data_IF_615432775501
#
_entry.id   IF_615432775501
#
_cell.length_a   1.000
_cell.length_b   1.000
_cell.length_c   1.000
_cell.angle_alpha   90.00
_cell.angle_beta   90.00
_cell.angle_gamma   90.00
#
_symmetry.space_group_name_H-M   'P 1'
#
loop_
_entity.id
_entity.type
_entity.pdbx_description
1 polymer ?
#
# COMPACT_ATOMS: atom_id res chain seq x y z
N UNK A 1 12.53 12.59 7.25
CA UNK A 1 11.13 13.35 7.26
C UNK A 1 9.73 12.68 7.39
N UNK A 2 8.88 12.66 7.83
CA UNK A 2 7.21 11.84 7.14
C UNK A 2 6.75 13.04 7.05
N UNK A 3 5.73 12.86 6.05
CA UNK A 3 4.55 14.26 5.12
C UNK A 3 3.41 13.11 5.12
N UNK A 4 2.21 13.78 5.69
CA UNK A 4 1.32 13.51 5.68
C UNK A 4 -0.18 14.37 4.75
N UNK A 5 -0.67 14.16 3.58
CA UNK A 5 -1.57 14.37 3.12
C UNK A 5 -2.63 14.30 2.51
N UNK A 6 -3.38 14.93 3.02
CA UNK A 6 -4.97 14.60 3.01
C UNK A 6 -5.72 15.07 2.02
N UNK A 7 -6.57 14.19 1.51
CA UNK A 7 -7.95 14.66 0.29
C UNK A 7 -6.83 15.06 -0.82
N UNK A 8 -5.47 13.58 -0.85
CA UNK A 8 -4.65 13.44 -2.34
C UNK A 8 -4.90 13.86 -3.74
N UNK A 9 -5.69 12.81 -3.77
CA UNK A 9 -5.94 12.78 -5.18
C UNK A 9 -7.53 13.49 -5.39
N UNK A 10 -7.70 14.09 -6.66
CA UNK A 10 -8.94 14.35 -7.11
C UNK A 10 -10.20 13.55 -6.57
N UNK A 11 -11.03 13.94 -6.25
CA UNK A 11 -12.43 13.20 -5.72
C UNK A 11 -12.92 12.61 -6.97
N UNK A 12 -12.88 12.68 -7.80
CA UNK A 12 -13.60 11.65 -9.02
C UNK A 12 -12.52 10.58 -9.54
N UNK A 13 -11.00 10.93 -9.55
CA UNK A 13 -9.97 9.72 -9.39
C UNK A 13 -9.94 8.92 -7.90
N UNK A 14 -9.87 9.63 -7.16
CA UNK A 14 -10.62 8.66 -5.72
C UNK A 14 -11.25 8.05 -5.79
N UNK A 15 -12.18 8.23 -5.98
CA UNK A 15 -14.09 7.57 -6.66
C UNK A 15 -13.70 6.47 -7.96
N UNK A 16 -12.60 6.46 -8.76
CA UNK A 16 -12.70 5.49 -9.49
C UNK A 16 -11.70 4.66 -8.82
N UNK A 17 -10.46 5.01 -7.81
CA UNK A 17 -9.28 3.56 -7.58
C UNK A 17 -10.70 3.17 -6.19
N UNK A 18 -11.31 3.90 -5.43
CA UNK A 18 -12.05 3.10 -4.33
C UNK A 18 -13.26 1.87 -4.95
N UNK A 19 -13.94 2.20 -6.00
CA UNK A 19 -14.51 1.82 -6.78
C UNK A 19 -13.75 0.27 -7.36
N UNK A 20 -13.33 0.50 -7.96
CA UNK A 20 -11.91 -0.24 -8.73
C UNK A 20 -11.63 -1.65 -7.59
N UNK A 21 -11.11 -1.08 -6.35
CA UNK A 21 -10.41 -1.89 -5.72
C UNK A 21 -11.39 -2.57 -4.58
N UNK A 22 -11.94 -1.20 -4.22
CA UNK A 22 -13.49 -1.86 -2.81
C UNK A 22 -14.85 -2.53 -2.98
N UNK A 23 -15.29 -2.20 -4.73
CA UNK A 23 -16.59 -2.62 -5.31
C UNK A 23 -16.68 -3.06 -5.86
N UNK A 24 -17.36 -4.16 -6.17
CA UNK A 24 -17.69 -5.01 -7.43
C UNK A 24 -18.46 -4.25 -8.17
N UNK A 25 -18.28 -4.10 -9.72
CA UNK A 25 -19.12 -3.05 -10.41
C UNK A 25 -20.40 -3.84 -10.23
N UNK A 26 -20.33 -5.31 -10.16
CA UNK A 26 -21.82 -6.04 -10.58
C UNK A 26 -22.13 -6.98 -9.30
N UNK A 27 -23.44 -5.99 -8.78
CA UNK A 27 -24.08 -6.94 -7.71
C UNK A 27 -24.59 -8.50 -8.04
N UNK A 28 -23.93 -8.73 -9.12
CA UNK A 28 -24.04 -10.29 -9.60
C UNK A 28 -23.22 -11.41 -9.00
N UNK A 29 -23.23 -12.30 -8.62
CA UNK A 29 -21.84 -13.00 -8.39
C UNK A 29 -21.97 -14.28 -8.96
N UNK A 30 -22.67 -14.14 -9.78
CA UNK A 30 -22.80 -15.17 -10.90
C UNK A 30 -22.52 -14.75 -12.73
N UNK A 31 -22.02 -13.51 -12.59
CA UNK A 31 -20.94 -13.15 -13.75
C UNK A 31 -20.24 -12.59 -13.67
N UNK A 32 -19.18 -13.80 -13.88
CA UNK A 32 -17.29 -13.96 -14.15
C UNK A 32 -17.42 -12.76 -15.16
N UNK A 33 -17.52 -11.50 -15.08
CA UNK A 33 -16.59 -10.83 -16.08
C UNK A 33 -15.10 -10.75 -15.38
N UNK A 34 -13.51 -11.38 -16.41
CA UNK A 34 -12.45 -11.39 -15.67
C UNK A 34 -12.12 -9.50 -15.71
N UNK A 35 -12.88 -8.87 -15.01
CA UNK A 35 -11.93 -7.40 -14.80
C UNK A 35 -11.39 -7.22 -13.47
N UNK A 36 -11.58 -8.31 -12.93
CA UNK A 36 -10.95 -8.17 -11.07
C UNK A 36 -9.58 -7.85 -11.26
N UNK A 37 -8.87 -7.67 -10.20
CA UNK A 37 -7.56 -7.90 -9.55
C UNK A 37 -7.04 -9.49 -9.21
N UNK A 38 -6.19 -9.89 -9.79
CA UNK A 38 -5.49 -10.83 -9.39
C UNK A 38 -4.77 -10.96 -8.01
N UNK A 39 -5.93 -10.99 -7.08
CA UNK A 39 -4.89 -11.24 -5.75
C UNK A 39 -3.65 -12.54 -5.36
N UNK A 40 -2.84 -12.09 -5.31
CA UNK A 40 -2.46 -13.15 -4.26
C UNK A 40 -1.74 -13.19 -3.39
N UNK A 41 -1.85 -14.29 -2.33
CA UNK A 41 -1.98 -14.78 -0.81
C UNK A 41 -0.48 -14.24 -0.46
N UNK A 42 -0.05 -13.48 0.14
CA UNK A 42 1.37 -13.92 0.98
C UNK A 42 0.79 -14.33 2.75
N UNK A 43 1.28 -15.40 3.14
CA UNK A 43 1.44 -15.76 3.99
C UNK A 43 1.77 -15.24 5.40
N UNK A 44 3.07 -14.35 4.75
CA UNK A 44 4.03 -13.41 5.89
C UNK A 44 3.73 -12.03 5.25
N UNK A 45 4.12 -11.42 6.23
CA UNK A 45 3.82 -9.52 5.67
C UNK A 45 5.58 -8.89 5.57
N UNK A 46 6.52 -9.78 6.18
CA UNK A 46 7.65 -9.60 6.17
C UNK A 46 8.67 -10.02 5.46
N UNK A 47 9.87 -10.62 4.90
CA UNK A 47 10.80 -11.33 4.78
C UNK A 47 11.76 -10.97 6.27
N UNK A 48 12.12 -9.81 6.34
CA UNK A 48 12.77 -9.11 6.82
C UNK A 48 12.82 -9.24 8.57
N UNK A 49 11.35 -8.85 8.96
CA UNK A 49 10.71 -8.88 9.87
C UNK A 49 11.00 -9.87 11.17
N UNK A 50 10.96 -9.32 12.49
CA UNK A 50 10.68 -10.66 13.51
C UNK A 50 9.83 -11.88 13.45
N UNK A 51 9.30 -12.12 11.85
CA UNK A 51 8.22 -13.11 11.71
C UNK A 51 7.07 -13.08 12.65
N UNK A 52 6.73 -12.27 13.39
CA UNK A 52 5.46 -12.70 14.08
C UNK A 52 3.82 -12.47 13.48
N UNK A 53 3.96 -12.44 12.42
CA UNK A 53 2.63 -11.88 12.14
C UNK A 53 1.52 -12.90 11.65
N UNK A 54 0.79 -13.29 12.57
CA UNK A 54 0.10 -14.33 12.22
C UNK A 54 -1.36 -14.04 11.54
N UNK A 55 -1.37 -12.99 10.53
CA UNK A 55 -2.31 -12.79 9.63
C UNK A 55 -1.89 -12.75 8.29
N UNK A 56 -1.84 -13.58 7.59
CA UNK A 56 -1.37 -13.38 5.85
C UNK A 56 -2.23 -12.03 5.60
N UNK A 57 -2.16 -11.75 4.32
CA UNK A 57 -2.27 -10.49 3.59
C UNK A 57 -2.72 -10.98 2.11
N UNK A 58 -3.27 -10.41 1.12
CA UNK A 58 -3.55 -10.56 -0.72
C UNK A 58 -2.48 -9.23 -0.72
N UNK A 59 -1.90 -9.82 -1.97
CA UNK A 59 -1.20 -7.86 -2.66
C UNK A 59 -1.21 -8.48 -4.39
N UNK A 60 -1.15 -7.47 -5.08
CA UNK A 60 -1.19 -7.36 -6.84
C UNK A 60 -0.31 -6.45 -6.61
N UNK A 61 1.47 -6.77 -7.80
CA UNK A 61 2.68 -5.96 -7.60
C UNK A 61 1.92 -5.44 -9.18
N UNK A 62 1.77 -4.05 -9.23
CA UNK A 62 1.33 -2.90 -10.37
C UNK A 62 2.69 -3.29 -11.27
N UNK A 63 3.95 -2.74 -10.08
CA UNK A 63 5.03 -2.67 -10.92
C UNK A 63 6.19 -3.37 -10.13
N UNK A 64 6.89 -4.14 -10.96
CA UNK A 64 8.55 -4.94 -9.99
C UNK A 64 9.17 -5.20 -11.12
N UNK A 65 10.72 -5.35 -11.34
CA UNK A 65 11.63 -5.41 -12.09
C UNK A 65 11.02 -4.93 -13.41
N UNK A 66 10.50 -3.56 -13.95
CA UNK A 66 10.08 -2.93 -14.94
C UNK A 66 8.96 -3.38 -15.68
N UNK A 67 8.62 -4.12 -15.13
CA UNK A 67 7.40 -4.87 -15.40
C UNK A 67 6.45 -4.28 -14.65
N UNK A 68 5.11 -4.00 -15.52
CA UNK A 68 4.29 -3.36 -14.87
C UNK A 68 2.81 -4.16 -15.34
N UNK A 69 2.10 -4.14 -14.40
CA UNK A 69 0.68 -5.58 -14.58
C UNK A 69 0.09 -4.44 -16.08
N UNK A 70 -1.51 -4.99 -15.93
CA UNK A 70 -2.31 -4.84 -16.76
C UNK A 70 -3.45 -4.01 -15.64
N UNK A 71 -3.19 -3.98 -14.51
CA UNK A 71 -3.34 -3.01 -13.84
C UNK A 71 -2.79 -1.45 -13.19
N UNK A 72 -1.83 -1.38 -13.58
CA UNK A 72 -1.07 -0.37 -13.34
C UNK A 72 -1.74 1.28 -13.86
N UNK A 73 -1.78 1.18 -14.86
CA UNK A 73 -2.57 2.20 -15.30
C UNK A 73 -3.98 2.93 -14.69
N UNK A 74 -4.69 2.02 -14.23
CA UNK A 74 -5.84 2.33 -13.63
C UNK A 74 -5.36 2.73 -12.47
N UNK A 75 -4.59 1.97 -11.71
CA UNK A 75 -4.60 1.99 -9.92
C UNK A 75 -2.93 3.15 -9.53
N UNK A 76 -1.96 2.45 -10.57
CA UNK A 76 -0.63 3.24 -9.93
C UNK A 76 -0.52 4.41 -9.97
N UNK A 77 -0.73 4.65 -12.03
CA UNK A 77 -0.35 5.66 -12.45
C UNK A 77 -1.36 7.05 -11.83
N UNK A 78 -2.22 7.24 -11.61
CA UNK A 78 -3.56 8.08 -10.70
C UNK A 78 -2.59 8.99 -10.14
N UNK A 79 -1.94 7.92 -8.92
CA UNK A 79 -0.86 8.01 -7.46
C UNK A 79 0.09 8.54 -7.92
N UNK A 80 0.94 7.95 -8.82
CA UNK A 80 2.17 8.67 -9.46
C UNK A 80 2.06 9.47 -9.75
N UNK A 81 1.13 9.74 -10.96
CA UNK A 81 1.22 11.34 -11.41
C UNK A 81 0.77 12.35 -10.83
N UNK A 82 0.05 12.26 -9.03
CA UNK A 82 -0.15 13.58 -8.23
C UNK A 82 0.92 13.53 -7.52
N UNK A 83 2.11 12.86 -7.50
CA UNK A 83 3.52 13.02 -6.64
C UNK A 83 4.25 14.31 -6.99
N UNK A 84 4.57 14.45 -6.33
CA UNK A 84 5.70 16.41 -6.85
C UNK A 84 7.07 15.72 -5.71
N UNK A 85 7.55 15.27 -6.31
CA UNK A 85 9.18 14.88 -4.90
C UNK A 85 10.67 15.29 -6.11
N UNK A 86 10.98 16.19 -5.76
CA UNK A 86 11.68 16.84 -5.81
C UNK A 86 13.36 16.04 -6.42
N UNK A 87 13.24 14.76 -5.83
CA UNK A 87 14.72 14.23 -6.04
C UNK A 87 14.38 12.93 -6.46
N UNK A 88 13.11 12.33 -6.02
CA UNK A 88 12.73 11.00 -6.32
C UNK A 88 12.13 11.19 -7.43
N UNK A 89 12.33 10.70 -8.69
CA UNK A 89 11.83 11.05 -9.91
C UNK A 89 10.78 9.38 -10.40
N UNK A 90 12.10 8.48 -10.18
CA UNK A 90 12.00 7.20 -10.62
C UNK A 90 10.93 6.13 -9.83
N UNK A 91 9.87 5.75 -10.35
CA UNK A 91 9.13 4.81 -9.85
C UNK A 91 9.38 3.47 -9.92
N UNK A 92 9.99 2.78 -9.07
CA UNK A 92 10.88 1.86 -8.95
C UNK A 92 9.94 0.59 -8.46
N UNK A 93 9.16 0.13 -7.27
CA UNK A 93 8.41 -0.31 -7.30
C UNK A 93 6.87 -0.19 -7.05
N UNK A 94 5.80 -1.02 -7.52
CA UNK A 94 4.72 -0.43 -6.66
C UNK A 94 3.65 -1.49 -6.23
N UNK A 95 2.92 -1.85 -5.61
CA UNK A 95 1.75 -2.96 -5.01
C UNK A 95 0.64 -2.14 -4.67
N UNK A 96 -0.31 -3.15 -4.18
CA UNK A 96 -1.56 -2.66 -4.04
C UNK A 96 -2.23 -3.63 -2.75
N UNK A 97 -2.13 -3.51 -1.49
CA UNK A 97 -2.04 -4.69 -0.59
C UNK A 97 -3.66 -4.43 -0.19
N UNK A 98 -4.05 -5.60 0.31
CA UNK A 98 -5.31 -6.26 1.02
C UNK A 98 -5.29 -6.75 2.34
N UNK A 99 -5.65 -6.46 3.23
CA UNK A 99 -5.15 -6.51 4.30
C UNK A 99 -7.11 -6.76 4.94
N UNK A 100 -6.95 -8.50 5.49
CA UNK A 100 -8.25 -9.23 5.96
C UNK A 100 -8.23 -8.86 7.13
N UNK A 101 -9.76 -8.73 7.61
CA UNK A 101 -10.33 -8.11 8.75
C UNK A 101 -10.19 -8.98 9.74
N UNK A 102 -9.87 -8.68 11.16
CA UNK A 102 -9.42 -9.28 12.50
C UNK A 102 -10.19 -9.26 13.62
N UNK A 103 -9.89 -9.73 14.83
CA UNK A 103 -10.40 -9.97 15.78
C UNK A 103 -10.37 -8.48 16.66
N UNK A 104 -8.68 -7.97 16.39
CA UNK A 104 -8.08 -7.16 17.20
C UNK A 104 -7.05 -6.41 16.09
N UNK A 105 -6.92 -4.98 16.27
CA UNK A 105 -5.85 -4.79 15.28
C UNK A 105 -4.05 -5.21 15.70
N UNK A 106 -3.86 -5.99 14.51
CA UNK A 106 -2.73 -6.70 14.98
C UNK A 106 -1.36 -6.61 13.85
N UNK A 107 -0.57 -5.92 15.02
CA UNK A 107 1.04 -5.39 14.39
C UNK A 107 1.39 -6.30 13.26
N UNK A 108 1.68 -5.73 12.61
CA UNK A 108 3.11 -7.08 11.69
C UNK A 108 4.72 -6.59 11.64
N UNK A 109 5.03 -7.21 11.47
CA UNK A 109 6.50 -7.03 11.76
C UNK A 109 7.51 -5.59 10.76
N UNK A 110 8.25 -4.50 11.73
CA UNK A 110 9.16 -4.07 10.79
C UNK A 110 10.02 -4.04 10.31
N UNK A 111 10.61 -3.29 9.05
CA UNK A 111 11.03 -3.24 8.67
C UNK A 111 11.56 -2.21 7.34
N UNK A 112 11.89 -2.50 6.15
CA UNK A 112 12.52 -1.40 5.27
C UNK A 112 11.99 -2.09 4.27
N UNK A 113 11.38 -1.37 3.23
CA UNK A 113 10.78 -1.87 1.75
C UNK A 113 11.85 -2.27 0.65
N UNK A 114 13.44 -1.56 0.68
CA UNK A 114 14.26 -1.58 -0.38
C UNK A 114 15.40 -1.75 0.50
N UNK A 115 16.10 -3.06 0.24
CA UNK A 115 17.61 -3.36 0.28
C UNK A 115 18.60 -3.67 -0.83
N UNK A 116 19.38 -3.90 -0.53
CA UNK A 116 20.72 -3.88 -1.68
C UNK A 116 20.86 -5.67 -1.36
N UNK A 117 22.10 -5.95 -2.16
CA UNK A 117 22.75 -7.69 -2.02
C UNK A 117 23.10 -7.56 -0.77
N UNK A 118 23.62 -6.21 -0.25
CA UNK A 118 24.54 -6.75 1.27
C UNK A 118 23.57 -6.15 2.22
N UNK A 119 22.13 -6.16 2.09
CA UNK A 119 20.84 -6.47 3.32
C UNK A 119 20.95 -4.55 3.70
N UNK A 120 22.17 -3.63 3.10
CA UNK A 120 21.80 -1.91 3.07
C UNK A 120 20.96 -1.38 2.55
N UNK A 121 19.61 -0.66 3.30
CA UNK A 121 18.39 0.02 2.50
C UNK A 121 18.85 0.63 1.74
N UNK A 122 18.38 0.82 0.34
CA UNK A 122 18.72 1.97 -0.75
C UNK A 122 18.37 2.73 -0.12
N UNK A 123 18.82 4.10 -1.19
CA UNK A 123 18.50 5.82 -1.17
C UNK A 123 16.92 5.38 -2.04
N UNK A 124 15.89 5.60 -1.51
CA UNK A 124 14.41 5.92 -1.50
C UNK A 124 13.34 6.33 -0.83
N UNK A 125 12.30 7.15 -1.61
CA UNK A 125 11.44 7.54 -0.83
C UNK A 125 10.17 6.01 -0.72
N UNK A 126 9.50 6.21 0.15
CA UNK A 126 8.11 5.51 0.27
C UNK A 126 6.80 6.24 0.72
N UNK A 127 6.15 5.92 -0.62
CA UNK A 127 4.82 6.65 -0.46
C UNK A 127 3.35 5.53 -0.19
N UNK A 128 2.33 5.53 0.94
CA UNK A 128 1.34 4.40 1.57
C UNK A 128 0.59 5.32 0.76
N UNK A 129 -0.07 5.09 0.24
CA UNK A 129 -1.52 5.91 -0.05
C UNK A 129 -2.61 5.01 0.48
N UNK A 130 -3.59 5.18 1.67
CA UNK A 130 -4.85 4.43 2.17
C UNK A 130 -5.99 4.74 1.16
N UNK A 131 -6.37 3.62 0.56
CA UNK A 131 -7.31 3.87 -0.05
C UNK A 131 -9.30 4.32 0.60
N UNK A 132 -8.94 3.56 1.63
CA UNK A 132 -10.65 3.69 2.56
C UNK A 132 -9.87 4.04 4.02
N UNK A 133 -10.85 4.35 4.81
CA UNK A 133 -11.05 4.49 5.97
C UNK A 133 -10.95 3.38 7.00
N UNK A 134 -10.26 3.62 8.27
CA UNK A 134 -10.32 2.09 8.98
C UNK A 134 -9.27 2.52 10.41
N UNK A 135 -9.48 1.38 11.11
CA UNK A 135 -8.63 1.72 12.76
C UNK A 135 -7.30 1.34 12.64
N UNK A 136 -6.95 0.83 10.97
CA UNK A 136 -5.83 0.45 10.71
C UNK A 136 -4.54 1.47 10.82
N UNK A 137 -3.05 1.62 10.86
CA UNK A 137 -2.86 2.51 10.84
C UNK A 137 -0.59 1.65 10.31
N UNK A 138 -0.13 2.76 9.67
CA UNK A 138 1.31 2.54 9.37
C UNK A 138 2.10 3.31 10.85
N UNK A 139 2.79 2.56 11.85
CA UNK A 139 4.15 2.78 12.64
C UNK A 139 5.23 2.84 12.58
N UNK A 140 5.72 3.44 12.64
CA UNK A 140 7.37 3.92 12.96
C UNK A 140 8.05 3.46 13.83
N UNK A 141 9.13 3.42 13.87
CA UNK A 141 10.26 2.52 14.87
C UNK A 141 10.30 3.69 16.15
N UNK A 142 10.25 4.84 16.25
CA UNK A 142 9.95 5.79 16.95
C UNK A 142 8.90 5.85 17.64
N UNK A 143 7.64 4.92 17.36
CA UNK A 143 6.27 5.00 18.12
C UNK A 143 5.05 5.71 17.18
N UNK A 144 5.54 6.60 16.54
CA UNK A 144 4.63 7.76 15.85
C UNK A 144 3.98 6.77 14.66
N UNK A 145 2.35 7.35 14.42
CA UNK A 145 1.63 6.50 13.62
C UNK A 145 0.80 7.46 12.88
N UNK A 146 0.90 6.82 11.89
CA UNK A 146 -0.11 7.64 10.24
C UNK A 146 -1.56 6.65 10.25
N UNK A 147 -2.99 7.02 10.82
CA UNK A 147 -3.86 6.28 10.61
C UNK A 147 -4.14 6.39 9.04
N UNK A 148 -5.00 5.10 9.15
CA UNK A 148 -5.29 4.75 7.57
C UNK A 148 -6.87 5.20 7.26
N UNK A 149 -6.66 6.36 7.05
CA UNK A 149 -7.50 7.75 6.34
C UNK A 149 -7.84 7.67 4.38
N UNK A 150 -8.83 7.15 4.23
CA UNK A 150 -9.25 7.20 2.68
C UNK A 150 -8.83 8.63 2.32
N UNK A 151 -8.16 8.43 0.89
CA UNK A 151 -7.42 9.27 0.38
C UNK A 151 -6.25 10.02 1.18
N UNK A 152 -5.23 9.71 1.88
CA UNK A 152 -4.61 10.23 2.72
C UNK A 152 -3.32 9.67 1.89
N UNK A 153 -2.23 10.22 1.79
CA UNK A 153 -0.44 9.69 1.71
C UNK A 153 0.00 10.15 2.83
N UNK A 154 1.01 9.01 3.07
CA UNK A 154 1.99 8.98 3.57
C UNK A 154 3.41 9.08 2.94
N UNK A 155 4.65 9.55 3.08
CA UNK A 155 5.53 9.75 2.22
C UNK A 155 6.28 10.01 3.36
N UNK A 156 7.17 8.95 3.46
CA UNK A 156 8.85 9.14 4.10
C UNK A 156 9.92 8.65 3.34
N UNK A 157 10.94 8.72 4.36
CA UNK A 157 12.21 8.53 4.13
C UNK A 157 12.52 6.48 3.95
N UNK A 158 12.99 6.16 2.68
CA UNK A 158 12.99 4.46 2.91
C UNK A 158 13.84 3.99 4.01
N UNK A 159 14.63 4.61 4.77
CA UNK A 159 15.42 4.57 6.35
C UNK A 159 14.51 4.53 7.11
N UNK A 160 13.05 4.69 7.21
CA UNK A 160 12.38 4.44 8.77
C UNK A 160 12.23 3.27 8.25
N UNK A 161 12.58 2.23 9.82
CA UNK A 161 11.23 1.06 9.74
C UNK A 161 10.20 1.88 10.12
N UNK A 162 9.04 0.87 9.27
CA UNK A 162 7.94 0.75 9.36
C UNK A 162 7.42 -0.58 9.51
N UNK A 163 5.66 -0.35 10.36
CA UNK A 163 4.88 -1.38 10.16
C UNK A 163 3.99 -1.27 9.86
N UNK A 164 2.25 -1.91 9.24
CA UNK A 164 1.09 -1.86 8.87
C UNK A 164 0.87 -2.88 9.93
N UNK A 165 -0.23 -2.71 9.95
CA UNK A 165 -1.69 -3.39 10.79
C UNK A 165 -2.58 -3.62 10.35
N UNK A 166 -3.39 -5.16 10.86
CA UNK A 166 -4.97 -5.46 10.40
C UNK A 166 -5.45 -4.00 10.81
N UNK A 167 -6.84 -4.46 10.74
CA UNK A 167 -8.05 -3.76 11.28
C UNK A 167 -9.46 -4.09 11.94
N UNK A 168 -10.17 -3.76 12.16
CA UNK A 168 -11.67 -4.77 12.92
C UNK A 168 -12.62 -3.68 12.41
N UNK A 169 -12.65 -2.86 12.31
CA UNK A 169 -14.22 -1.87 12.27
C UNK A 169 -14.58 -1.80 10.68
N UNK A 170 -13.61 -2.59 9.19
CA UNK A 170 -14.15 -2.84 7.87
C UNK A 170 -13.55 -3.60 7.54
N UNK A 171 -14.60 -4.53 6.23
CA UNK A 171 -14.07 -5.60 5.51
C UNK A 171 -12.41 -5.74 5.08
N UNK A 172 -12.26 -5.02 4.94
CA UNK A 172 -10.70 -5.21 4.91
C UNK A 172 -10.12 -2.90 4.21
N UNK A 173 -8.77 -3.43 4.78
CA UNK A 173 -7.54 -2.55 4.59
C UNK A 173 -7.06 -2.61 3.07
N UNK A 174 -7.27 -1.34 2.65
CA UNK A 174 -6.44 -1.35 1.38
C UNK A 174 -5.68 -0.43 0.99
N UNK A 175 -4.31 -0.69 1.07
CA UNK A 175 -2.82 0.60 0.93
C UNK A 175 -2.68 0.28 -0.98
N UNK A 176 -1.98 1.59 -1.44
CA UNK A 176 -0.81 1.26 -2.75
C UNK A 176 0.35 1.74 -2.11
N UNK A 177 1.10 0.57 -1.82
CA UNK A 177 3.13 1.30 -1.83
C UNK A 177 3.30 1.36 -3.03
N UNK A 178 4.34 2.46 -2.55
CA UNK A 178 5.23 3.08 -3.96
C UNK A 178 6.58 3.44 -3.57
N UNK A 179 7.38 2.51 -3.93
CA UNK A 179 8.78 3.30 -3.76
C UNK A 179 9.81 3.76 -5.04
N UNK A 180 10.03 5.05 -4.56
CA UNK A 180 10.56 5.96 -5.65
C UNK A 180 12.17 6.39 -5.39
N UNK A 181 12.99 5.78 -6.55
CA UNK A 181 14.43 5.98 -6.65
C UNK A 181 14.78 7.59 -6.80
N UNK A 182 15.80 8.33 -6.51
CA UNK A 182 16.34 9.36 -7.51
C UNK A 182 16.21 9.55 -8.56
#
# INVERSE_FOLDING_TARGET
>A
MIEVVDNFLPPDIWHKLYRKLLMSDKGNPHTMVDDGIKWNYNPTISVNGDGSSSTGYFLHNLLIDDKKSDMFDTIAKPVESALNLDHYKTLHRAKVNLYPRTRKVEPHGFHVDLIDDKGDTLDHVNCVYYVNSNDGYTEFEDGSRVASVENRIVIFDGQFKHRSTSRTNEPCRISINMNMLP
#
